data_IF_386469303111
#
_entry.id   IF_386469303111
#
_cell.length_a   1.000
_cell.length_b   1.000
_cell.length_c   1.000
_cell.angle_alpha   90.00
_cell.angle_beta   90.00
_cell.angle_gamma   90.00
#
_symmetry.space_group_name_H-M   'P 1'
#
loop_
_entity.id
_entity.type
_entity.pdbx_description
1 polymer ?
#
# COMPACT_ATOMS: atom_id res chain seq x y z
N UNK A 1 -31.08 -24.84 -31.66
CA UNK A 1 -30.01 -23.58 -32.07
C UNK A 1 -30.20 -23.00 -30.83
N UNK A 2 -28.70 -23.15 -29.96
CA UNK A 2 -28.10 -22.17 -28.74
C UNK A 2 -28.61 -21.65 -28.00
N UNK A 3 -28.21 -22.64 -26.44
CA UNK A 3 -28.07 -22.30 -24.89
C UNK A 3 -27.90 -20.66 -25.15
N UNK A 4 -27.77 -20.05 -23.66
CA UNK A 4 -28.18 -20.43 -22.20
C UNK A 4 -28.79 -19.86 -20.99
N UNK A 5 -29.09 -20.85 -19.89
CA UNK A 5 -29.88 -20.87 -18.54
C UNK A 5 -29.35 -19.47 -18.12
N UNK A 6 -30.19 -18.37 -18.07
CA UNK A 6 -30.22 -17.40 -16.49
C UNK A 6 -30.14 -18.41 -14.99
N UNK A 7 -29.78 -18.64 -14.77
CA UNK A 7 -29.77 -19.08 -13.58
C UNK A 7 -30.49 -17.87 -12.17
N UNK A 8 -31.54 -18.05 -11.62
CA UNK A 8 -32.57 -17.15 -10.65
C UNK A 8 -32.74 -17.91 -9.48
N UNK A 9 -31.55 -17.81 -8.12
CA UNK A 9 -32.26 -17.68 -7.22
C UNK A 9 -32.21 -16.56 -6.14
N UNK A 10 -33.01 -16.37 -5.76
CA UNK A 10 -33.64 -15.37 -4.66
C UNK A 10 -33.43 -16.71 -3.55
N UNK A 11 -32.45 -15.86 -2.70
CA UNK A 11 -32.67 -16.56 -1.56
C UNK A 11 -32.32 -15.19 -0.44
N UNK A 12 -33.19 -15.08 0.09
CA UNK A 12 -33.02 -13.56 1.39
C UNK A 12 -32.70 -14.83 2.84
N UNK A 13 -31.47 -14.37 3.40
CA UNK A 13 -31.31 -14.87 4.33
C UNK A 13 -30.73 -13.66 5.50
N UNK A 14 -31.07 -13.38 6.21
CA UNK A 14 -30.83 -12.14 7.33
C UNK A 14 -29.83 -13.35 8.36
N UNK A 15 -28.15 -13.05 8.16
CA UNK A 15 -27.71 -13.97 9.22
C UNK A 15 -28.14 -13.03 10.68
N UNK A 16 -28.50 -13.57 11.55
CA UNK A 16 -28.33 -12.93 12.46
C UNK A 16 -27.38 -13.12 13.42
N UNK A 17 -26.64 -11.74 13.96
CA UNK A 17 -25.90 -11.54 15.07
C UNK A 17 -26.13 -12.07 16.57
N UNK A 18 -25.53 -13.47 16.63
CA UNK A 18 -25.55 -14.17 17.66
C UNK A 18 -24.81 -14.35 18.63
N UNK A 19 -23.79 -13.43 19.17
CA UNK A 19 -22.63 -13.79 19.61
C UNK A 19 -23.07 -13.79 21.48
N UNK A 20 -23.21 -15.21 21.69
CA UNK A 20 -23.42 -15.92 22.51
C UNK A 20 -22.50 -16.95 22.71
N UNK A 21 -21.21 -16.60 23.37
CA UNK A 21 -20.14 -17.73 23.71
C UNK A 21 -19.55 -17.04 25.05
N UNK A 22 -19.84 -17.52 26.27
CA UNK A 22 -19.29 -17.25 27.66
C UNK A 22 -18.22 -18.08 28.13
N UNK A 23 -16.96 -17.33 27.69
CA UNK A 23 -15.84 -18.17 28.25
C UNK A 23 -14.87 -17.69 28.78
N UNK A 24 -13.95 -18.70 29.44
CA UNK A 24 -13.34 -17.92 30.62
C UNK A 24 -11.79 -17.15 30.08
N UNK A 25 -11.52 -16.21 30.54
CA UNK A 25 -10.00 -16.06 30.58
C UNK A 25 -9.00 -16.39 29.93
N UNK A 26 -8.93 -15.82 28.51
CA UNK A 26 -7.79 -15.27 27.48
C UNK A 26 -7.86 -13.87 26.93
N UNK A 27 -6.68 -13.00 27.48
CA UNK A 27 -6.31 -11.80 26.79
C UNK A 27 -6.43 -11.91 25.55
N UNK A 28 -7.42 -11.79 24.71
CA UNK A 28 -7.48 -11.40 23.10
C UNK A 28 -7.00 -10.12 22.85
N UNK A 29 -6.03 -9.76 22.37
CA UNK A 29 -5.48 -8.42 21.98
C UNK A 29 -6.61 -7.94 21.26
N UNK A 30 -7.01 -6.87 21.37
CA UNK A 30 -8.32 -6.54 20.49
C UNK A 30 -7.46 -5.97 19.24
N UNK A 31 -7.43 -6.34 18.07
CA UNK A 31 -6.92 -5.69 17.28
C UNK A 31 -7.20 -3.67 17.41
N UNK A 32 -5.98 -3.17 17.99
CA UNK A 32 -6.14 -1.66 17.98
C UNK A 32 -5.57 -0.88 16.68
N UNK A 33 -6.10 0.00 16.39
CA UNK A 33 -5.80 0.14 14.75
C UNK A 33 -4.68 1.87 15.43
N UNK A 34 -4.14 1.50 15.34
CA UNK A 34 -2.87 2.99 15.81
C UNK A 34 -2.43 3.93 14.81
N UNK A 35 -3.01 5.43 15.41
CA UNK A 35 -2.88 6.01 14.73
C UNK A 35 -1.60 6.83 14.47
N UNK A 36 -1.23 5.99 14.08
CA UNK A 36 0.55 6.07 13.32
C UNK A 36 0.26 7.58 12.65
N UNK A 37 1.18 8.50 12.32
CA UNK A 37 1.12 9.86 11.01
C UNK A 37 2.37 9.24 10.18
N UNK A 38 2.37 8.19 9.56
CA UNK A 38 3.17 7.69 8.45
C UNK A 38 2.55 8.23 7.29
N UNK A 39 2.95 9.59 7.21
CA UNK A 39 2.42 10.64 6.02
C UNK A 39 2.91 10.31 4.62
N UNK A 40 2.62 8.56 4.78
CA UNK A 40 3.15 8.38 3.20
C UNK A 40 1.89 8.57 2.22
N UNK A 41 1.96 9.03 1.19
CA UNK A 41 1.03 9.23 -0.02
C UNK A 41 1.08 8.30 -1.16
N UNK A 42 0.14 7.37 -0.82
CA UNK A 42 0.34 6.34 -2.45
C UNK A 42 0.17 7.09 -3.66
N UNK A 43 1.06 6.88 -4.80
CA UNK A 43 1.10 7.38 -5.65
C UNK A 43 1.37 6.18 -6.42
N UNK A 44 1.29 6.19 -8.07
CA UNK A 44 1.04 5.60 -8.79
C UNK A 44 2.04 6.04 -9.93
N UNK A 45 2.85 5.54 -10.18
CA UNK A 45 3.58 5.97 -11.91
C UNK A 45 3.42 4.43 -12.60
N UNK A 46 4.21 4.32 -13.95
CA UNK A 46 4.43 3.47 -15.05
C UNK A 46 6.08 3.53 -15.45
N UNK A 47 6.56 2.74 -15.50
CA UNK A 47 7.73 2.25 -15.51
C UNK A 47 7.40 1.18 -16.82
N UNK A 48 8.57 1.62 -17.94
CA UNK A 48 8.97 0.83 -19.30
C UNK A 48 9.63 -0.18 -18.46
N UNK A 49 9.08 -1.81 -19.22
CA UNK A 49 8.76 -3.21 -19.09
C UNK A 49 10.84 -3.38 -18.85
N UNK A 50 11.67 -2.87 -19.34
CA UNK A 50 12.95 -2.93 -19.36
C UNK A 50 13.68 -2.06 -17.93
N UNK A 51 13.18 -1.00 -18.03
CA UNK A 51 13.60 -0.54 -16.31
C UNK A 51 13.10 -1.15 -15.38
N UNK A 52 11.60 -1.83 -15.19
CA UNK A 52 11.25 -2.08 -14.09
C UNK A 52 11.62 -3.60 -13.71
N UNK A 53 12.03 -4.42 -14.86
CA UNK A 53 13.15 -5.36 -14.61
C UNK A 53 14.10 -5.66 -13.63
N UNK A 54 15.23 -4.65 -14.44
CA UNK A 54 16.52 -3.89 -13.83
C UNK A 54 15.94 -3.44 -12.40
N UNK A 55 15.68 -2.90 -12.09
CA UNK A 55 15.07 -2.48 -10.96
C UNK A 55 14.95 -3.40 -9.90
N UNK A 56 13.56 -4.38 -10.73
CA UNK A 56 13.62 -5.84 -9.99
C UNK A 56 14.33 -6.88 -9.71
N UNK A 57 15.08 -6.62 -10.62
CA UNK A 57 16.92 -7.39 -10.29
C UNK A 57 17.92 -6.98 -9.20
N UNK A 58 17.78 -5.35 -9.38
CA UNK A 58 18.87 -4.86 -7.94
C UNK A 58 18.17 -5.25 -7.36
N UNK A 59 16.71 -4.64 -6.49
CA UNK A 59 15.84 -5.40 -5.43
C UNK A 59 16.32 -6.63 -4.99
N UNK A 60 16.17 -7.53 -5.87
CA UNK A 60 16.27 -9.36 -5.16
C UNK A 60 18.13 -9.29 -5.03
N UNK A 61 18.62 -8.95 -5.42
CA UNK A 61 20.38 -8.53 -5.17
C UNK A 61 20.81 -8.23 -3.75
N UNK A 62 20.09 -7.36 -3.66
CA UNK A 62 19.96 -6.59 -2.37
C UNK A 62 19.14 -6.73 -1.39
N UNK A 63 18.25 -7.80 -1.49
CA UNK A 63 17.53 -8.03 -0.38
C UNK A 63 16.70 -6.94 0.48
N UNK A 64 16.07 -6.28 -0.52
CA UNK A 64 15.06 -5.23 -0.53
C UNK A 64 13.66 -4.96 -1.33
N UNK A 65 13.11 -4.06 -1.37
CA UNK A 65 12.12 -4.01 -1.94
C UNK A 65 12.30 -2.91 -3.18
N UNK A 66 11.56 -3.31 -4.35
CA UNK A 66 11.31 -2.34 -5.55
C UNK A 66 10.87 -1.45 -4.61
N UNK A 67 10.11 -0.62 -3.49
CA UNK A 67 9.97 0.91 -3.52
C UNK A 67 10.90 1.28 -2.61
N UNK A 68 11.58 0.56 -1.97
CA UNK A 68 13.29 1.09 -1.09
C UNK A 68 13.93 1.61 -2.22
N UNK A 69 14.06 0.81 -3.46
CA UNK A 69 15.69 0.89 -4.37
C UNK A 69 14.46 2.43 -5.05
N UNK A 70 13.52 2.38 -5.49
CA UNK A 70 12.47 3.60 -6.41
C UNK A 70 13.25 4.95 -5.38
N UNK A 71 13.05 4.72 -4.18
CA UNK A 71 12.91 5.97 -3.22
C UNK A 71 14.55 6.73 -3.22
N UNK A 72 15.25 5.68 -2.71
CA UNK A 72 16.59 5.65 -2.82
C UNK A 72 16.86 6.32 -4.35
N UNK A 73 16.68 5.97 -5.11
CA UNK A 73 17.25 6.82 -6.79
C UNK A 73 16.60 8.24 -6.82
N UNK A 74 14.88 8.27 -6.10
CA UNK A 74 14.77 9.38 -6.08
C UNK A 74 15.80 10.51 -5.54
N UNK A 75 15.64 9.89 -4.33
CA UNK A 75 16.63 10.58 -3.22
C UNK A 75 18.15 11.12 -3.77
N UNK A 76 18.52 10.11 -4.21
CA UNK A 76 20.09 10.18 -4.93
C UNK A 76 20.06 11.66 -6.24
N UNK A 77 18.93 11.29 -6.98
CA UNK A 77 18.59 12.17 -8.13
C UNK A 77 18.59 13.53 -7.87
N UNK A 78 18.04 14.19 -6.67
CA UNK A 78 17.10 15.55 -6.24
C UNK A 78 18.52 15.54 -5.75
N UNK A 79 18.97 15.32 -4.20
CA UNK A 79 20.76 15.45 -4.30
C UNK A 79 21.54 15.94 -5.12
N UNK A 80 21.52 14.89 -6.10
CA UNK A 80 22.65 15.38 -6.96
C UNK A 80 21.95 16.29 -8.62
N UNK A 81 20.82 16.72 -8.32
CA UNK A 81 20.07 18.24 -9.30
C UNK A 81 20.82 19.57 -9.03
N UNK A 82 22.40 19.39 -9.53
CA UNK A 82 22.96 20.47 -9.09
C UNK A 82 22.55 21.74 -8.67
N UNK A 83 22.50 22.80 -7.90
CA UNK A 83 22.24 23.64 -7.47
C UNK A 83 20.97 24.55 -8.61
N UNK A 84 20.13 24.16 -8.75
CA UNK A 84 18.85 24.96 -9.86
C UNK A 84 17.32 24.24 -9.09
N UNK A 85 16.86 25.33 -8.35
CA UNK A 85 15.59 25.71 -8.50
C UNK A 85 14.84 24.78 -7.47
N UNK A 86 15.03 24.14 -7.00
CA UNK A 86 14.15 24.02 -5.74
C UNK A 86 14.37 24.14 -4.02
N UNK A 87 13.50 25.70 -4.04
CA UNK A 87 13.95 26.12 -2.92
C UNK A 87 12.52 26.05 -1.68
N UNK A 88 12.95 25.06 -0.99
CA UNK A 88 11.11 24.80 -0.34
C UNK A 88 10.85 25.92 0.82
N UNK A 89 10.55 27.02 0.09
CA UNK A 89 9.82 27.79 0.99
C UNK A 89 9.03 26.93 2.44
N UNK A 90 9.64 27.01 2.93
CA UNK A 90 8.97 26.29 4.43
C UNK A 90 10.18 25.92 5.82
N UNK A 91 9.97 27.50 6.15
CA UNK A 91 10.19 27.80 7.32
C UNK A 91 9.79 29.33 7.82
N UNK A 92 8.58 30.06 8.04
CA UNK A 92 8.07 30.91 8.22
C UNK A 92 6.55 31.21 8.89
N UNK A 93 6.10 30.44 9.89
CA UNK A 93 5.12 30.97 10.97
C UNK A 93 5.57 30.55 12.09
N UNK A 94 5.68 32.64 12.77
CA UNK A 94 6.19 32.99 14.29
C UNK A 94 5.77 32.28 15.39
#
# INVERSE_FOLDING_TARGET
>A
MRFAFYNNVHTSNKIPLRIKSKDRGENMAKFKVRSEKNDSVNKTIRFPQNLNERISQIAQENDTTFTSVVLQACEYALDNMGDNTFKDEKDSKG
#
